data_IF_012600926475
#
_entry.id   IF_012600926475
#
_cell.length_a   1.000
_cell.length_b   1.000
_cell.length_c   1.000
_cell.angle_alpha   90.00
_cell.angle_beta   90.00
_cell.angle_gamma   90.00
#
_symmetry.space_group_name_H-M   'P 1'
#
loop_
_entity.id
_entity.type
_entity.pdbx_description
1 polymer ?
#
# COMPACT_ATOMS: atom_id res chain seq x y z
N UNK A 1 -14.40 15.21 -7.34
CA UNK A 1 -15.59 14.50 -7.04
C UNK A 1 -15.22 13.43 -6.02
N UNK A 2 -15.61 12.99 -5.08
CA UNK A 2 -15.88 12.57 -3.95
C UNK A 2 -16.02 10.52 -4.60
N UNK A 3 -17.36 10.91 -5.05
CA UNK A 3 -17.79 9.44 -5.67
C UNK A 3 -16.95 8.80 -6.69
N UNK A 4 -15.80 9.82 -7.38
CA UNK A 4 -14.90 9.48 -7.98
C UNK A 4 -13.43 8.96 -7.61
N UNK A 5 -13.25 9.48 -6.41
CA UNK A 5 -12.70 8.98 -5.66
C UNK A 5 -12.80 7.66 -5.31
N UNK A 6 -13.81 7.69 -4.25
CA UNK A 6 -14.04 6.43 -3.34
C UNK A 6 -14.02 5.19 -5.13
N UNK A 7 -14.48 5.44 -6.29
CA UNK A 7 -14.47 4.56 -7.42
C UNK A 7 -12.95 3.46 -7.40
N UNK A 8 -12.36 4.82 -8.22
CA UNK A 8 -11.02 4.53 -7.78
C UNK A 8 -9.96 3.59 -6.76
N UNK A 9 -10.03 4.03 -5.53
CA UNK A 9 -10.07 3.13 -4.19
C UNK A 9 -10.79 1.96 -4.02
N UNK A 10 -11.71 1.81 -4.63
CA UNK A 10 -12.45 0.25 -4.69
C UNK A 10 -12.11 -0.47 -5.96
N UNK A 11 -11.64 0.14 -6.68
CA UNK A 11 -11.44 -0.80 -7.72
C UNK A 11 -9.54 -0.98 -6.95
N UNK A 12 -9.11 -0.13 -6.73
CA UNK A 12 -7.57 -0.43 -6.38
C UNK A 12 -7.48 -1.75 -5.31
N UNK A 13 -8.41 -2.08 -4.49
CA UNK A 13 -8.85 -2.68 -3.05
C UNK A 13 -9.10 -4.07 -3.79
N UNK A 14 -9.93 -3.94 -4.54
CA UNK A 14 -10.31 -5.29 -4.90
C UNK A 14 -9.85 -5.57 -6.10
N UNK A 15 -8.92 -5.27 -6.87
CA UNK A 15 -7.93 -5.90 -7.15
C UNK A 15 -6.51 -6.23 -6.64
N UNK A 16 -6.08 -5.89 -5.73
CA UNK A 16 -5.34 -6.08 -4.75
C UNK A 16 -5.61 -7.07 -3.42
N UNK A 17 -6.67 -7.43 -3.51
CA UNK A 17 -7.17 -8.70 -2.81
C UNK A 17 -7.56 -10.03 -3.68
N UNK A 18 -7.38 -9.58 -5.05
CA UNK A 18 -7.64 -10.62 -6.02
C UNK A 18 -6.15 -11.15 -6.63
N UNK A 19 -4.94 -10.63 -6.23
CA UNK A 19 -3.23 -10.35 -6.66
C UNK A 19 -3.46 -10.38 -8.35
N UNK A 20 -4.66 -9.33 -8.39
CA UNK A 20 -4.21 -8.97 -9.70
C UNK A 20 -3.15 -7.62 -10.04
N UNK A 21 -2.18 -7.80 -10.05
CA UNK A 21 -1.62 -6.51 -10.04
C UNK A 21 -1.41 -5.43 -11.41
N UNK A 22 -1.84 -6.25 -12.13
CA UNK A 22 -1.70 -5.44 -13.74
C UNK A 22 -3.43 -4.73 -13.73
N UNK A 23 -4.06 -4.79 -12.96
CA UNK A 23 -5.39 -3.74 -12.28
C UNK A 23 -5.02 -3.37 -11.45
N UNK A 24 -4.14 -3.31 -10.69
CA UNK A 24 -3.87 -2.63 -9.64
C UNK A 24 -3.00 -1.64 -9.96
N UNK A 25 -2.12 -1.56 -10.89
CA UNK A 25 -1.43 -0.39 -11.65
C UNK A 25 -2.22 0.08 -12.19
N UNK A 26 -3.09 -0.26 -13.06
CA UNK A 26 -4.30 0.58 -13.81
C UNK A 26 -4.99 1.63 -13.45
N UNK A 27 -5.00 1.68 -11.93
CA UNK A 27 -5.35 2.40 -10.74
C UNK A 27 -4.76 3.28 -10.51
N UNK A 28 -3.39 3.40 -10.74
CA UNK A 28 -2.05 4.66 -10.46
C UNK A 28 -1.55 5.17 -11.81
N UNK A 29 -1.36 6.70 -11.12
CA UNK A 29 -0.53 7.43 -12.16
C UNK A 29 0.63 6.69 -12.88
N UNK A 30 1.19 7.09 -13.93
CA UNK A 30 2.54 6.65 -14.30
C UNK A 30 3.38 6.92 -13.72
N UNK A 31 3.24 8.34 -13.20
CA UNK A 31 4.20 9.07 -11.90
C UNK A 31 3.86 8.85 -10.67
N UNK A 32 3.28 7.66 -10.21
CA UNK A 32 2.53 7.35 -8.86
C UNK A 32 4.16 7.65 -7.79
N UNK A 33 3.79 8.23 -6.45
CA UNK A 33 4.42 8.32 -5.75
C UNK A 33 4.19 7.90 -4.73
N UNK A 34 5.24 6.71 -3.77
CA UNK A 34 4.74 6.19 -2.63
C UNK A 34 5.64 5.98 -1.62
N UNK A 35 5.25 7.12 -0.66
CA UNK A 35 6.07 7.06 0.67
C UNK A 35 6.06 5.86 1.88
N UNK A 36 6.95 4.82 1.49
CA UNK A 36 6.97 3.69 2.59
C UNK A 36 7.51 4.09 3.79
N UNK A 37 7.01 4.34 4.86
CA UNK A 37 7.49 4.74 6.08
C UNK A 37 8.66 3.96 6.97
N UNK A 38 9.28 4.55 7.90
CA UNK A 38 9.86 3.32 8.88
C UNK A 38 11.91 3.80 8.15
N UNK A 39 12.31 2.73 8.48
CA UNK A 39 13.29 2.53 8.41
C UNK A 39 14.22 1.32 7.66
N UNK A 40 13.18 0.31 7.38
CA UNK A 40 13.59 -1.25 7.24
C UNK A 40 14.54 -0.64 5.45
N UNK A 41 15.02 -1.90 5.01
CA UNK A 41 15.59 -1.96 3.93
C UNK A 41 14.26 -1.49 2.60
N UNK A 42 13.31 -1.82 2.99
CA UNK A 42 12.00 -1.49 1.89
C UNK A 42 11.39 0.21 2.16
N UNK A 43 11.78 0.56 3.18
CA UNK A 43 11.35 2.04 3.38
C UNK A 43 11.87 2.93 2.22
N UNK A 44 11.63 4.32 2.41
CA UNK A 44 12.04 5.22 1.43
C UNK A 44 10.76 5.66 0.33
N UNK A 45 10.79 6.41 -0.55
CA UNK A 45 9.95 7.38 -1.71
C UNK A 45 10.32 6.35 -2.59
N UNK A 46 9.28 5.92 -3.08
CA UNK A 46 9.15 5.46 -4.24
C UNK A 46 8.32 5.88 -5.84
N UNK A 47 9.21 6.02 -6.62
CA UNK A 47 8.78 6.99 -7.64
C UNK A 47 8.40 6.32 -9.11
N UNK A 48 6.99 5.97 -9.71
CA UNK A 48 7.08 5.51 -10.80
C UNK A 48 6.64 4.07 -10.26
N UNK A 49 5.92 3.46 -11.67
CA UNK A 49 5.07 2.11 -11.80
C UNK A 49 6.10 0.96 -11.88
N UNK A 50 7.32 1.06 -12.34
CA UNK A 50 8.51 -0.01 -12.69
C UNK A 50 9.13 -0.18 -11.21
N UNK A 51 9.75 0.90 -10.66
CA UNK A 51 9.98 0.29 -9.20
C UNK A 51 9.40 0.68 -8.16
N UNK A 52 8.09 0.75 -8.55
CA UNK A 52 7.34 0.32 -7.36
C UNK A 52 6.67 -1.40 -7.26
N UNK A 53 6.96 -1.63 -8.68
CA UNK A 53 6.69 -3.32 -8.66
C UNK A 53 8.11 -3.74 -8.31
N UNK A 54 9.26 -3.34 -8.60
CA UNK A 54 10.34 -4.02 -7.95
C UNK A 54 10.12 -4.11 -6.37
N UNK A 55 9.76 -2.89 -5.91
CA UNK A 55 9.72 -3.17 -4.26
C UNK A 55 8.53 -4.24 -3.53
N UNK A 56 7.02 -3.67 -4.48
CA UNK A 56 6.16 -4.65 -3.82
C UNK A 56 6.44 -6.50 -4.05
N UNK A 57 7.57 -6.91 -5.30
CA UNK A 57 8.35 -7.92 -5.20
C UNK A 57 9.14 -8.64 -4.13
N UNK A 58 9.96 -7.45 -3.29
CA UNK A 58 10.61 -7.76 -2.46
C UNK A 58 9.78 -8.00 -0.86
N UNK A 59 8.80 -7.13 -1.26
CA UNK A 59 8.15 -7.56 0.77
C UNK A 59 7.37 -8.82 -0.18
N UNK A 60 7.21 -9.22 -1.16
CA UNK A 60 6.38 -10.87 -1.42
C UNK A 60 7.79 -11.73 -1.35
N UNK A 61 8.81 -11.34 -1.82
CA UNK A 61 10.08 -12.25 -1.13
C UNK A 61 10.34 -12.34 0.13
N UNK A 62 10.44 -11.93 0.31
CA UNK A 62 10.41 -11.01 2.23
C UNK A 62 9.86 -11.92 3.04
N UNK A 63 8.73 -12.39 2.74
CA UNK A 63 7.21 -12.52 3.34
C UNK A 63 6.53 -14.10 2.99
N UNK A 64 7.67 -14.92 1.90
CA UNK A 64 7.47 -15.69 1.37
C UNK A 64 6.02 -15.87 0.79
N UNK A 65 5.83 -14.90 0.04
CA UNK A 65 4.64 -14.46 -0.56
C UNK A 65 2.97 -14.26 0.81
N UNK A 66 3.67 -14.11 1.75
CA UNK A 66 2.45 -13.71 2.63
C UNK A 66 1.78 -12.41 2.96
N UNK A 67 2.35 -11.60 2.83
CA UNK A 67 2.25 -10.26 2.56
C UNK A 67 1.02 -9.66 2.18
N UNK A 68 0.34 -9.40 3.34
CA UNK A 68 -1.21 -9.19 2.60
C UNK A 68 -1.42 -7.30 3.62
N UNK A 69 -2.58 -6.54 3.13
CA UNK A 69 -2.61 -5.20 3.70
C UNK A 69 -3.87 -5.67 3.24
N UNK A 70 -5.13 -5.42 4.33
CA UNK A 70 -6.29 -5.26 4.89
C UNK A 70 -6.78 -4.23 4.97
N UNK A 71 -7.92 -3.94 4.06
CA UNK A 71 -8.67 -2.43 4.91
C UNK A 71 -9.47 -2.56 5.62
N UNK A 72 -9.85 -1.78 6.70
CA UNK A 72 -10.92 -2.29 7.82
C UNK A 72 -11.85 -0.94 7.43
N UNK A 73 -11.47 0.37 7.08
CA UNK A 73 -12.64 1.21 6.92
C UNK A 73 -11.68 2.38 5.95
N UNK A 74 -12.66 2.98 5.48
CA UNK A 74 -12.14 4.10 4.74
C UNK A 74 -13.00 5.74 5.08
N UNK A 75 -12.34 6.71 4.85
CA UNK A 75 -13.13 8.05 4.75
C UNK A 75 -12.47 8.84 3.47
N UNK A 76 -13.24 9.67 3.02
CA UNK A 76 -12.89 10.06 1.81
C UNK A 76 -13.51 12.07 2.24
N UNK A 77 -12.23 12.73 0.77
CA UNK A 77 -13.18 13.76 0.58
C UNK A 77 -12.73 13.96 -0.99
N UNK A 78 -12.60 15.42 -1.66
CA UNK A 78 -12.65 15.47 -2.89
C UNK A 78 -11.52 14.67 -3.83
N UNK A 79 -10.22 14.82 -2.68
CA UNK A 79 -9.39 14.26 -3.73
C UNK A 79 -8.07 13.16 -2.59
N UNK A 80 -8.67 12.77 -1.30
CA UNK A 80 -7.85 11.78 -0.63
C UNK A 80 -9.00 10.85 0.12
N UNK A 81 -8.12 9.45 0.09
CA UNK A 81 -8.73 8.36 0.80
C UNK A 81 -7.94 8.49 2.23
N UNK A 82 -8.27 8.50 3.34
CA UNK A 82 -7.83 7.46 4.57
C UNK A 82 -8.76 6.29 4.85
N UNK A 83 -7.47 5.42 4.96
CA UNK A 83 -7.52 4.12 5.00
C UNK A 83 -7.14 3.37 6.22
N UNK A 84 -8.04 3.03 6.95
CA UNK A 84 -7.10 2.12 7.96
C UNK A 84 -7.06 0.56 7.96
N UNK A 85 -6.34 0.35 8.04
CA UNK A 85 -5.31 -0.96 7.14
C UNK A 85 -4.26 -1.82 8.37
N UNK A 86 -4.66 -2.96 7.93
CA UNK A 86 -3.41 -3.79 9.03
C UNK A 86 -2.58 -4.58 8.10
N UNK A 87 -0.96 -4.23 8.20
CA UNK A 87 -0.39 -4.98 7.28
C UNK A 87 -0.10 -6.56 8.14
N UNK A 88 -0.24 -7.67 7.30
CA UNK A 88 0.37 -9.07 7.80
C UNK A 88 0.89 -9.66 7.03
N UNK A 89 2.46 -10.27 7.57
CA UNK A 89 3.00 -11.27 7.06
C UNK A 89 3.25 -12.49 8.24
N UNK A 90 3.97 -13.63 7.72
CA UNK A 90 4.48 -14.21 8.24
C UNK A 90 5.81 -14.78 7.29
N UNK A 91 7.04 -15.40 8.36
CA UNK A 91 8.36 -15.80 7.58
C UNK A 91 8.85 -17.17 8.55
N UNK A 92 8.31 -17.72 8.33
CA UNK A 92 9.02 -19.14 9.61
C UNK A 92 7.70 -18.73 10.70
N UNK A 93 8.85 -18.63 11.88
CA UNK A 93 8.33 -18.31 13.32
C UNK A 93 7.40 -17.01 13.07
N UNK A 94 8.27 -15.84 12.46
CA UNK A 94 8.06 -14.28 12.32
C UNK A 94 6.60 -14.00 12.23
N UNK A 95 5.69 -13.44 12.89
CA UNK A 95 4.92 -12.75 12.35
C UNK A 95 5.19 -11.35 12.53
N UNK A 96 3.86 -10.67 11.35
CA UNK A 96 3.84 -9.12 11.29
C UNK A 96 2.52 -8.73 11.48
N UNK A 97 1.63 -8.11 12.21
CA UNK A 97 0.23 -7.58 12.31
C UNK A 97 0.69 -6.17 12.82
N UNK A 98 0.24 -5.45 11.79
CA UNK A 98 0.50 -4.32 12.72
C UNK A 98 -0.55 -2.96 11.89
N UNK A 99 -1.54 -2.53 12.64
CA UNK A 99 -2.36 -1.60 12.01
C UNK A 99 -1.49 -0.22 11.86
N UNK A 100 -2.49 0.38 10.66
CA UNK A 100 -1.88 1.85 10.25
C UNK A 100 -3.33 2.59 9.42
N UNK A 101 -2.60 3.45 9.32
CA UNK A 101 -3.59 4.42 7.69
C UNK A 101 -2.51 4.42 6.81
N UNK A 102 -2.89 4.07 5.92
CA UNK A 102 -2.86 4.28 4.32
C UNK A 102 -3.28 5.70 3.82
N UNK A 103 -2.58 7.16 3.24
CA UNK A 103 -3.24 8.07 2.70
C UNK A 103 -3.28 8.02 1.47
N UNK A 104 -3.86 8.46 0.54
CA UNK A 104 -4.11 8.06 -0.78
C UNK A 104 -4.46 9.43 -1.55
N UNK A 105 -3.43 9.87 -2.36
CA UNK A 105 -3.91 11.16 -2.91
C UNK A 105 -4.45 10.80 -5.02
N UNK A 106 -6.10 10.91 -4.95
CA UNK A 106 -6.52 10.37 -5.81
C UNK A 106 -6.83 11.84 -6.78
N UNK A 107 -6.34 11.86 -8.24
CA UNK A 107 -6.70 12.78 -8.94
C UNK A 107 -6.53 12.83 -10.38
N UNK A 108 -7.83 13.44 -11.26
CA UNK A 108 -7.94 12.73 -12.72
C UNK A 108 -7.79 11.58 -12.66
N UNK A 109 -8.70 11.00 -11.84
CA UNK A 109 -9.25 9.24 -12.12
C UNK A 109 -7.96 8.03 -11.50
N UNK A 110 -6.80 8.57 -11.04
CA UNK A 110 -5.60 7.97 -10.73
C UNK A 110 -5.08 8.30 -9.30
N UNK A 111 -4.64 7.27 -8.51
CA UNK A 111 -3.76 7.47 -8.14
C UNK A 111 -2.12 7.98 -8.12
N UNK A 112 -2.37 8.97 -7.67
CA UNK A 112 -1.03 9.97 -7.75
C UNK A 112 -0.02 9.96 -6.79
N UNK A 113 -0.19 9.54 -5.44
CA UNK A 113 0.47 9.43 -4.47
C UNK A 113 0.08 8.76 -2.88
N UNK A 114 0.68 8.41 -2.22
CA UNK A 114 0.77 7.49 -1.23
C UNK A 114 1.51 7.95 -0.05
N UNK A 115 0.72 7.11 1.25
CA UNK A 115 1.90 8.11 2.60
C UNK A 115 0.98 6.68 2.92
N UNK A 116 2.33 6.04 4.25
CA UNK A 116 2.08 4.47 4.95
C UNK A 116 2.67 5.15 6.33
N UNK A 117 1.48 4.69 7.46
CA UNK A 117 1.50 5.12 8.42
C UNK A 117 1.69 4.06 9.45
N UNK A 118 2.23 3.33 10.08
CA UNK A 118 2.50 2.41 10.63
C UNK A 118 2.00 2.65 12.19
N UNK A 119 1.17 1.85 13.04
CA UNK A 119 1.08 2.07 14.52
C UNK A 119 2.58 1.78 15.46
N UNK A 120 2.92 0.39 14.57
CA UNK A 120 4.18 -0.52 15.01
C UNK A 120 5.34 -0.41 14.74
N UNK A 121 5.98 1.09 14.06
CA UNK A 121 6.64 0.72 12.92
C UNK A 121 7.99 0.02 13.26
N UNK A 122 8.99 0.24 14.42
CA UNK A 122 9.90 -0.65 14.95
C UNK A 122 9.56 -1.95 14.61
N UNK A 123 8.71 -2.67 15.17
CA UNK A 123 8.33 -3.97 14.24
C UNK A 123 7.97 -4.20 12.99
N UNK A 124 7.40 -3.81 12.46
CA UNK A 124 7.83 -3.54 11.05
C UNK A 124 9.22 -3.30 10.23
N UNK A 125 9.66 -2.49 11.16
CA UNK A 125 10.90 -2.44 10.49
C UNK A 125 12.03 -3.76 10.68
N UNK A 126 11.88 -4.34 11.92
CA UNK A 126 12.67 -5.22 12.46
C UNK A 126 12.07 -6.38 11.75
N UNK A 127 10.88 -6.78 11.18
CA UNK A 127 10.41 -8.04 10.23
C UNK A 127 11.16 -7.69 8.68
N UNK A 128 11.01 -6.66 8.03
CA UNK A 128 11.66 -6.74 6.84
C UNK A 128 13.10 -6.54 6.71
N UNK A 129 13.59 -6.42 7.72
CA UNK A 129 15.34 -6.74 7.81
C UNK A 129 15.99 -7.59 6.82
#
# INVERSE_FOLDING_TARGET
MKNEVMKVFHAYTKALLKGDFGAVFETMSDNIVWHMGGESPLSGVVVGKQALGERLSEFAKRSNGTFKVMTNWAASNDCFVAASVVSLAERGEEKLNDPGIDLFRIENGKIQEVWTFAEKQDEEDKFWE
#
